data_IF_138988267248
#
_entry.id   IF_138988267248
#
_cell.length_a   1.000
_cell.length_b   1.000
_cell.length_c   1.000
_cell.angle_alpha   90.00
_cell.angle_beta   90.00
_cell.angle_gamma   90.00
#
_symmetry.space_group_name_H-M   'P 1'
#
loop_
_entity.id
_entity.type
_entity.pdbx_description
1 polymer ?
#
# COMPACT_ATOMS: atom_id res chain seq x y z
N UNK A 1 16.93 -20.34 -5.55
CA UNK A 1 15.56 -19.79 -6.17
C UNK A 1 15.01 -20.03 -4.97
N UNK A 2 14.73 -18.54 -4.38
CA UNK A 2 14.28 -18.58 -2.60
C UNK A 2 12.71 -18.31 -3.40
N UNK A 3 11.53 -19.25 -3.08
CA UNK A 3 10.65 -18.91 -3.52
C UNK A 3 9.68 -18.55 -1.92
N UNK A 4 9.96 -17.14 -2.38
CA UNK A 4 9.20 -16.22 -1.27
C UNK A 4 7.68 -16.18 -1.27
N UNK A 5 7.44 -17.17 -0.63
CA UNK A 5 6.07 -17.50 -0.66
C UNK A 5 4.95 -18.39 -1.34
N UNK A 6 3.85 -19.21 -1.07
CA UNK A 6 3.26 -19.98 -2.08
C UNK A 6 2.00 -19.25 -2.36
N UNK A 7 1.34 -18.48 -1.22
CA UNK A 7 0.21 -17.67 -1.94
C UNK A 7 0.59 -16.23 -1.24
N UNK A 8 -0.01 -15.65 -2.43
CA UNK A 8 -0.22 -13.74 -2.72
C UNK A 8 -1.44 -13.38 -2.87
N UNK A 9 -1.29 -12.37 -2.07
CA UNK A 9 -3.18 -11.62 -1.73
C UNK A 9 -3.06 -10.67 -1.95
N UNK A 10 -3.29 -9.64 -3.13
CA UNK A 10 -3.35 -8.06 -3.31
C UNK A 10 -4.77 -7.51 -3.95
N UNK A 11 -5.06 -6.36 -3.09
CA UNK A 11 -6.20 -5.51 -3.72
C UNK A 11 -5.54 -4.49 -3.43
N UNK A 12 -5.45 -3.41 -4.73
CA UNK A 12 -5.78 -2.15 -4.59
C UNK A 12 -7.01 -1.53 -5.09
N UNK A 13 -7.11 -0.25 -4.26
CA UNK A 13 -8.37 0.22 -4.36
C UNK A 13 -7.63 1.70 -4.81
N UNK A 14 -8.38 2.11 -5.85
CA UNK A 14 -8.04 3.70 -6.39
C UNK A 14 -9.09 4.53 -6.99
N UNK A 15 -9.00 5.50 -6.59
CA UNK A 15 -10.34 6.39 -6.41
C UNK A 15 -9.89 7.81 -6.58
N UNK A 16 -10.08 8.22 -8.06
CA UNK A 16 -9.47 9.16 -8.99
C UNK A 16 -10.38 10.21 -8.86
N UNK A 17 -10.31 11.54 -9.28
CA UNK A 17 -11.62 12.77 -8.99
C UNK A 17 -10.81 13.84 -9.79
N UNK A 18 -11.53 14.60 -10.48
CA UNK A 18 -11.07 16.29 -10.89
C UNK A 18 -11.01 16.77 -9.82
N UNK A 19 -9.95 17.66 -9.51
CA UNK A 19 -10.05 18.76 -8.71
C UNK A 19 -10.17 20.49 -9.12
N UNK A 20 -8.94 20.81 -9.78
CA UNK A 20 -9.57 22.11 -10.54
C UNK A 20 -8.49 22.47 -11.86
N UNK A 21 -8.37 23.04 -12.93
CA UNK A 21 -8.18 23.46 -13.75
C UNK A 21 -7.43 21.49 -14.79
N UNK A 22 -6.38 21.43 -14.05
CA UNK A 22 -5.71 20.42 -14.64
C UNK A 22 -5.04 19.94 -13.70
N UNK A 23 -5.55 19.99 -12.11
CA UNK A 23 -5.54 19.28 -10.68
C UNK A 23 -5.88 18.10 -10.99
N UNK A 24 -5.51 16.80 -10.76
CA UNK A 24 -6.51 15.10 -10.60
C UNK A 24 -5.88 14.74 -9.18
N UNK A 25 -6.84 14.92 -8.35
CA UNK A 25 -6.43 14.04 -6.66
C UNK A 25 -7.29 12.29 -6.80
N UNK A 26 -5.68 11.46 -6.04
CA UNK A 26 -6.17 10.35 -6.01
C UNK A 26 -6.36 10.27 -4.68
N UNK A 27 -7.00 8.94 -4.70
CA UNK A 27 -7.01 8.35 -2.94
C UNK A 27 -6.95 6.84 -3.30
N UNK A 28 -5.80 6.25 -2.76
CA UNK A 28 -5.64 4.81 -2.60
C UNK A 28 -5.17 4.17 -1.47
N UNK A 29 -6.10 2.63 -1.70
CA UNK A 29 -6.22 1.97 -0.66
C UNK A 29 -5.36 0.71 -1.04
N UNK A 30 -4.28 -0.19 -0.13
CA UNK A 30 -3.49 -1.47 -0.51
C UNK A 30 -3.74 -2.56 0.74
N UNK A 31 -4.16 -3.44 0.18
CA UNK A 31 -4.12 -4.67 1.22
C UNK A 31 -3.57 -5.70 1.01
N UNK A 32 -2.61 -6.26 1.19
CA UNK A 32 -2.04 -7.59 0.69
C UNK A 32 -0.87 -8.00 1.68
N UNK A 33 -0.79 -9.33 1.39
CA UNK A 33 0.25 -10.45 1.90
C UNK A 33 0.62 -11.51 1.73
N UNK A 34 1.87 -12.01 1.71
CA UNK A 34 2.40 -13.15 1.16
C UNK A 34 2.39 -14.19 2.33
N UNK A 35 1.70 -15.62 2.28
CA UNK A 35 1.88 -16.50 2.71
C UNK A 35 2.80 -17.75 2.61
N UNK A 36 3.70 -18.38 3.41
CA UNK A 36 3.83 -19.94 2.82
C UNK A 36 2.92 -21.01 3.33
N UNK A 37 3.18 -22.12 2.73
CA UNK A 37 2.57 -23.53 2.96
C UNK A 37 3.31 -24.18 4.32
N UNK A 38 2.20 -24.78 5.38
CA UNK A 38 3.32 -25.49 6.08
C UNK A 38 4.30 -26.20 5.57
N UNK A 39 6.07 -26.22 6.04
CA UNK A 39 7.01 -26.92 5.82
C UNK A 39 7.33 -26.81 6.85
N UNK A 40 8.66 -28.17 7.06
CA UNK A 40 9.21 -28.69 8.37
C UNK A 40 10.23 -27.08 8.89
N UNK A 41 10.39 -26.44 7.88
CA UNK A 41 11.41 -24.75 8.17
C UNK A 41 10.37 -23.68 8.15
N UNK A 42 9.18 -23.79 7.78
CA UNK A 42 8.37 -22.63 7.61
C UNK A 42 8.32 -21.41 9.07
N UNK A 43 8.64 -20.35 9.33
CA UNK A 43 8.31 -19.73 10.09
C UNK A 43 6.71 -19.35 10.49
N UNK A 44 6.59 -19.97 11.49
CA UNK A 44 4.96 -20.35 11.97
C UNK A 44 4.30 -18.81 12.02
N UNK A 45 4.72 -17.55 11.85
CA UNK A 45 4.26 -16.48 11.39
C UNK A 45 3.79 -16.04 10.18
N UNK A 46 4.64 -17.15 9.25
CA UNK A 46 4.54 -16.70 7.82
C UNK A 46 3.70 -17.54 6.87
N UNK A 47 3.29 -18.77 7.76
CA UNK A 47 2.40 -19.66 7.57
C UNK A 47 0.83 -19.40 7.33
N UNK A 48 0.24 -19.83 5.86
CA UNK A 48 -1.15 -19.54 5.84
C UNK A 48 -1.80 -20.09 6.52
N UNK A 49 -3.08 -19.31 7.28
CA UNK A 49 -3.98 -20.33 8.24
C UNK A 49 -5.13 -19.70 7.94
N UNK A 50 -6.22 -20.38 7.16
CA UNK A 50 -7.40 -19.70 6.49
C UNK A 50 -8.14 -19.39 7.89
N UNK A 51 -8.12 -19.70 9.53
CA UNK A 51 -8.97 -18.92 10.62
C UNK A 51 -8.26 -17.82 11.16
N UNK A 52 -6.78 -16.88 10.43
CA UNK A 52 -5.73 -15.93 10.85
C UNK A 52 -5.39 -15.27 9.53
N UNK A 53 -5.36 -15.62 8.51
CA UNK A 53 -4.54 -15.21 7.33
C UNK A 53 -5.19 -14.04 7.15
N UNK A 54 -6.50 -13.32 7.79
CA UNK A 54 -7.01 -11.48 7.73
C UNK A 54 -6.09 -11.37 8.72
N UNK A 55 -5.52 -11.48 9.68
CA UNK A 55 -4.79 -10.55 10.80
C UNK A 55 -3.57 -10.43 10.23
N UNK A 56 -3.38 -11.03 9.19
CA UNK A 56 -1.30 -10.57 8.98
C UNK A 56 -1.58 -9.84 6.89
N UNK A 57 -2.44 -9.11 7.41
CA UNK A 57 -2.82 -8.61 5.41
C UNK A 57 -2.50 -6.87 6.51
N UNK A 58 -1.13 -6.90 5.55
CA UNK A 58 -0.82 -5.34 5.83
C UNK A 58 -2.09 -4.14 4.69
N UNK A 59 -2.49 -3.07 5.43
CA UNK A 59 -3.70 -2.56 4.90
C UNK A 59 -2.61 -0.82 5.14
N UNK A 60 -2.44 -0.46 3.63
CA UNK A 60 -1.71 0.90 3.61
C UNK A 60 -2.97 1.79 2.72
N UNK A 61 -3.06 3.28 2.97
CA UNK A 61 -3.79 3.97 2.34
C UNK A 61 -2.81 5.37 2.21
N UNK A 62 -3.35 6.17 0.97
CA UNK A 62 -2.89 7.06 0.68
C UNK A 62 -3.50 8.07 -0.10
N UNK A 63 -3.08 9.08 0.03
CA UNK A 63 -3.49 10.72 -1.08
C UNK A 63 -2.51 10.98 -2.32
N UNK A 64 -2.71 11.38 -3.49
CA UNK A 64 -2.38 11.08 -4.50
C UNK A 64 -2.65 12.82 -5.20
N UNK A 65 -2.18 13.63 -5.44
CA UNK A 65 -2.36 14.82 -6.20
C UNK A 65 -1.31 14.78 -7.39
N UNK A 66 -2.02 14.57 -8.82
CA UNK A 66 -1.70 14.60 -10.53
C UNK A 66 -1.45 16.30 -10.70
N UNK A 67 -1.10 16.89 -11.15
CA UNK A 67 -1.00 17.97 -12.16
C UNK A 67 -0.51 17.71 -13.92
N UNK A 68 -1.52 17.55 -14.79
CA UNK A 68 -1.46 17.45 -16.21
C UNK A 68 -0.69 18.98 -16.57
N UNK A 69 0.24 19.03 -16.83
CA UNK A 69 0.74 20.56 -17.47
C UNK A 69 1.11 20.18 -19.31
N UNK A 70 0.16 19.57 -19.97
CA UNK A 70 0.26 18.93 -21.37
C UNK A 70 1.42 18.29 -21.58
N UNK A 71 2.97 18.78 -21.31
CA UNK A 71 3.96 18.12 -22.09
C UNK A 71 4.14 16.95 -20.95
N UNK A 72 4.11 17.25 -19.52
CA UNK A 72 4.75 16.50 -18.67
C UNK A 72 3.28 17.08 -17.01
N UNK A 73 3.39 14.94 -16.63
CA UNK A 73 2.65 14.99 -15.61
C UNK A 73 3.23 15.29 -14.17
N UNK A 74 2.94 15.93 -13.61
CA UNK A 74 3.79 15.79 -12.38
C UNK A 74 2.83 14.88 -10.83
N UNK A 75 3.48 13.98 -10.62
CA UNK A 75 2.69 13.49 -9.02
C UNK A 75 3.35 13.89 -8.03
N UNK A 76 1.89 13.70 -7.16
CA UNK A 76 2.63 13.83 -5.91
C UNK A 76 1.68 12.64 -4.76
N UNK A 77 2.44 12.01 -4.41
CA UNK A 77 1.83 10.37 -4.07
C UNK A 77 2.62 10.59 -2.33
N UNK A 78 1.23 10.39 -1.36
CA UNK A 78 1.81 10.26 -0.17
C UNK A 78 0.75 9.10 0.42
N UNK A 79 1.69 7.71 0.74
CA UNK A 79 1.41 6.56 1.15
C UNK A 79 1.64 6.50 2.97
N UNK A 80 0.31 5.96 3.71
CA UNK A 80 0.35 6.27 4.87
C UNK A 80 0.14 4.03 5.38
N UNK A 81 0.53 3.96 6.15
CA UNK A 81 0.60 2.89 6.89
C UNK A 81 -0.55 2.64 7.69
N UNK A 82 -1.45 1.66 7.51
CA UNK A 82 -3.32 1.81 8.28
C UNK A 82 -2.97 1.25 9.31
N UNK A 83 -2.24 -0.27 8.60
CA UNK A 83 -2.29 -1.68 9.36
C UNK A 83 -0.91 -2.00 9.33
N UNK A 84 -0.30 -2.50 10.23
CA UNK A 84 1.18 -3.12 10.13
C UNK A 84 1.14 -4.48 10.60
N UNK A 85 1.27 -5.61 9.58
CA UNK A 85 1.22 -7.17 10.10
C UNK A 85 1.90 -7.69 11.03
N UNK A 86 3.51 -6.79 11.20
CA UNK A 86 4.63 -6.92 12.06
C UNK A 86 3.85 -6.89 13.76
N UNK A 87 3.54 -5.67 13.58
CA UNK A 87 2.85 -4.95 15.10
C UNK A 87 1.40 -5.49 15.54
N UNK A 88 0.81 -6.16 14.78
CA UNK A 88 -0.81 -6.50 14.49
C UNK A 88 -1.77 -5.41 14.85
N UNK A 89 -1.22 -4.33 14.70
CA UNK A 89 -1.84 -3.19 15.11
C UNK A 89 -2.34 -2.34 14.11
N UNK A 90 -3.94 -1.93 14.36
CA UNK A 90 -4.24 -0.90 13.67
C UNK A 90 -3.44 0.14 13.81
N UNK A 91 -3.06 0.84 13.05
CA UNK A 91 -2.12 2.24 12.98
C UNK A 91 -2.96 3.25 13.42
N UNK A 92 -3.40 4.49 14.84
CA UNK A 92 -4.37 5.12 14.29
C UNK A 92 -3.61 6.60 13.44
N UNK A 93 -5.11 7.47 13.44
CA UNK A 93 -4.59 8.39 12.22
C UNK A 93 -3.83 9.44 12.76
N UNK A 94 -3.55 9.58 14.10
CA UNK A 94 -2.92 10.05 14.94
C UNK A 94 -1.46 10.46 14.70
N UNK A 95 -0.92 8.79 14.10
CA UNK A 95 0.67 7.97 14.10
C UNK A 95 0.36 8.17 12.49
N UNK A 96 0.02 8.30 11.52
CA UNK A 96 0.17 8.12 10.01
C UNK A 96 0.96 8.68 9.34
N UNK A 97 1.41 9.95 10.10
CA UNK A 97 1.91 11.52 9.63
C UNK A 97 3.50 11.66 10.44
N UNK A 98 3.78 10.37 11.25
CA UNK A 98 5.18 9.85 12.49
C UNK A 98 5.71 9.66 11.40
N UNK A 99 7.13 10.28 11.56
CA UNK A 99 8.58 9.32 11.01
C UNK A 99 8.33 7.93 10.53
N UNK A 100 8.25 7.79 9.57
CA UNK A 100 8.23 5.93 9.32
C UNK A 100 7.09 5.08 8.89
N UNK A 101 5.97 6.09 9.44
CA UNK A 101 4.69 5.42 9.19
C UNK A 101 3.91 5.74 7.82
N UNK A 102 4.57 7.00 7.00
CA UNK A 102 4.64 7.87 5.94
C UNK A 102 5.67 7.47 4.77
N UNK A 103 4.96 7.37 3.36
CA UNK A 103 5.95 7.38 2.31
C UNK A 103 5.93 8.05 1.19
N UNK A 104 6.29 9.37 0.77
CA UNK A 104 6.41 10.48 0.25
C UNK A 104 6.99 10.27 -1.10
N UNK A 105 6.26 9.75 -2.14
CA UNK A 105 6.92 10.18 -3.63
C UNK A 105 6.46 10.86 -4.67
N UNK A 106 7.30 11.29 -5.24
CA UNK A 106 7.52 12.45 -6.31
C UNK A 106 7.64 11.95 -7.92
N UNK A 107 6.48 12.00 -8.07
CA UNK A 107 6.79 11.66 -10.03
C UNK A 107 6.75 12.59 -10.73
N UNK A 108 7.66 12.51 -11.92
CA UNK A 108 7.90 13.52 -13.27
C UNK A 108 7.55 12.44 -14.63
N UNK A 109 6.87 12.84 -15.27
CA UNK A 109 6.56 11.78 -16.26
C UNK A 109 5.92 12.76 -17.44
N UNK A 110 6.45 11.82 -18.62
CA UNK A 110 5.96 12.58 -20.26
C UNK A 110 4.14 11.81 -20.17
N UNK A 111 3.15 12.64 -21.23
CA UNK A 111 2.69 12.26 -21.80
C UNK A 111 2.62 11.47 -22.66
N UNK A 112 2.08 10.18 -22.68
CA UNK A 112 2.11 9.62 -24.34
C UNK A 112 1.23 9.46 -24.71
#
# INVERSE_FOLDING_TARGET
>A
PNQAGDIRLELNLEFRFPLFWKLEGALFADAGNIWTLPRENADPAGVFRFGDFYKSIAIDAGLGIRVNLNFVILRLDLGMIVRDPVRRAWIPPSQWLRKNNYSFQFGVGYPF
#
